data_IF_944110407749
#
_entry.id   IF_944110407749
#
_cell.length_a   1.000
_cell.length_b   1.000
_cell.length_c   1.000
_cell.angle_alpha   90.00
_cell.angle_beta   90.00
_cell.angle_gamma   90.00
#
_symmetry.space_group_name_H-M   'P 1'
#
loop_
_entity.id
_entity.type
_entity.pdbx_description
1 polymer ?
#
# COMPACT_ATOMS: atom_id res chain seq x y z
N UNK A 1 -11.20 3.45 -22.77
CA UNK A 1 -10.34 4.30 -22.00
C UNK A 1 -11.26 5.39 -21.66
N UNK A 2 -11.74 4.90 -19.87
CA UNK A 2 -12.52 5.87 -19.32
C UNK A 2 -12.20 7.48 -19.57
N UNK A 3 -13.37 8.39 -19.92
CA UNK A 3 -13.15 9.75 -20.02
C UNK A 3 -12.92 10.65 -19.02
N UNK A 4 -13.05 9.91 -17.79
CA UNK A 4 -12.32 10.83 -16.64
C UNK A 4 -11.09 10.64 -16.44
N UNK A 5 -10.55 9.85 -16.85
CA UNK A 5 -8.94 8.87 -16.94
C UNK A 5 -7.98 9.86 -17.50
N UNK A 6 -8.76 10.35 -19.32
CA UNK A 6 -7.87 11.02 -19.73
C UNK A 6 -7.43 12.49 -19.85
N UNK A 7 -8.28 12.85 -19.11
CA UNK A 7 -8.41 14.42 -18.63
C UNK A 7 -7.35 14.51 -17.22
N UNK A 8 -7.54 13.67 -16.63
CA UNK A 8 -6.50 13.42 -15.58
C UNK A 8 -5.05 13.61 -15.84
N UNK A 9 -4.58 13.43 -17.10
CA UNK A 9 -3.38 13.10 -17.61
C UNK A 9 -2.86 14.40 -18.36
N UNK A 10 -3.86 15.00 -19.00
CA UNK A 10 -4.00 16.78 -19.94
C UNK A 10 -3.42 17.61 -19.03
N UNK A 11 -3.87 17.59 -17.86
CA UNK A 11 -3.51 19.04 -16.85
C UNK A 11 -2.23 18.38 -15.47
N UNK A 12 -1.62 17.75 -16.63
CA UNK A 12 -0.11 17.15 -16.14
C UNK A 12 1.12 17.70 -16.21
N UNK A 13 1.50 19.16 -17.03
CA UNK A 13 2.51 19.66 -16.72
C UNK A 13 2.86 20.31 -15.65
N UNK A 14 4.36 20.23 -14.81
CA UNK A 14 4.32 20.47 -13.93
C UNK A 14 3.91 22.28 -13.41
N UNK A 15 2.67 22.86 -12.99
CA UNK A 15 2.14 23.69 -12.50
C UNK A 15 3.03 24.71 -11.83
N UNK A 16 3.07 25.67 -11.93
CA UNK A 16 4.36 26.73 -11.12
C UNK A 16 3.70 26.36 -9.69
N UNK A 17 4.18 25.50 -9.25
CA UNK A 17 4.70 24.88 -7.42
C UNK A 17 5.84 24.39 -7.53
N UNK A 18 6.55 25.27 -6.76
CA UNK A 18 7.86 25.43 -6.10
C UNK A 18 8.71 23.59 -5.96
N UNK A 19 7.47 22.93 -5.11
CA UNK A 19 7.86 21.48 -5.10
C UNK A 19 7.34 20.59 -5.96
N UNK A 20 7.77 19.48 -6.24
CA UNK A 20 7.00 18.19 -6.48
C UNK A 20 6.78 16.98 -5.72
N UNK A 21 6.38 16.09 -5.19
CA UNK A 21 5.73 15.23 -4.52
C UNK A 21 5.60 14.12 -5.30
N UNK A 22 6.84 13.22 -5.24
CA UNK A 22 6.21 11.78 -6.12
C UNK A 22 5.95 10.47 -4.99
N UNK A 23 4.89 9.76 -5.11
CA UNK A 23 4.52 8.88 -4.89
C UNK A 23 4.50 7.50 -5.36
N UNK A 24 4.45 6.69 -5.03
CA UNK A 24 4.21 5.01 -5.80
C UNK A 24 2.60 5.80 -5.76
N UNK A 25 1.86 4.48 -6.78
CA UNK A 25 0.20 4.54 -6.75
C UNK A 25 0.15 5.12 -7.95
N UNK A 26 -1.39 4.80 -8.53
CA UNK A 26 -1.66 5.14 -9.74
C UNK A 26 -2.30 6.78 -10.09
N UNK A 27 -2.28 6.82 -11.16
CA UNK A 27 -2.97 8.65 -11.18
C UNK A 27 -4.44 8.77 -10.44
N UNK A 28 -5.24 7.28 -10.68
CA UNK A 28 -6.14 7.61 -9.90
C UNK A 28 -6.50 6.69 -8.12
N UNK A 29 -4.83 6.36 -8.18
CA UNK A 29 -5.19 5.69 -6.39
C UNK A 29 -4.95 7.11 -5.14
N UNK A 30 -4.83 5.98 -4.14
CA UNK A 30 -5.27 6.87 -3.26
C UNK A 30 -4.27 8.01 -2.39
N UNK A 31 -3.05 8.02 -2.82
CA UNK A 31 -2.26 8.56 -2.68
C UNK A 31 -2.28 9.82 -2.86
N UNK A 32 -2.68 10.00 -4.20
CA UNK A 32 -3.08 11.34 -5.10
C UNK A 32 -3.65 12.33 -4.08
N UNK A 33 -4.90 12.20 -3.81
CA UNK A 33 -6.10 12.14 -3.60
C UNK A 33 -5.41 12.52 -2.05
N UNK A 34 -5.14 11.82 -1.29
CA UNK A 34 -4.47 11.93 0.31
C UNK A 34 -3.53 13.04 0.54
N UNK A 35 -2.56 12.83 -0.83
CA UNK A 35 -1.39 13.97 -0.33
C UNK A 35 -1.84 15.64 -0.90
N UNK A 36 -2.66 15.51 -1.99
CA UNK A 36 -3.14 16.48 -2.33
C UNK A 36 -3.81 17.05 -1.51
N UNK A 37 -4.93 17.20 -0.73
CA UNK A 37 -6.21 17.84 0.26
C UNK A 37 -5.03 18.23 1.49
N UNK A 38 -4.71 16.89 1.87
CA UNK A 38 -3.72 17.15 3.26
C UNK A 38 -2.58 18.47 3.17
N UNK A 39 -1.93 18.27 2.29
CA UNK A 39 -1.11 19.70 1.74
C UNK A 39 -2.14 21.00 1.16
N UNK A 40 -3.16 21.46 0.59
CA UNK A 40 -4.11 22.00 0.31
C UNK A 40 -4.74 22.42 1.50
N UNK A 41 -4.97 21.24 2.56
CA UNK A 41 -5.89 21.77 3.88
C UNK A 41 -4.64 22.40 4.70
N UNK A 42 -3.25 22.65 4.12
CA UNK A 42 -2.11 23.08 5.13
C UNK A 42 -1.64 24.50 4.85
N UNK A 43 -2.37 24.51 3.32
CA UNK A 43 -1.66 25.72 2.60
C UNK A 43 -0.47 25.79 1.71
N UNK A 44 -0.32 24.62 1.68
CA UNK A 44 0.85 23.82 1.01
C UNK A 44 0.78 23.81 -0.66
N UNK A 45 0.84 24.39 -1.32
CA UNK A 45 0.80 24.42 -2.61
C UNK A 45 2.33 23.34 -3.44
N UNK A 46 2.08 22.37 -3.45
CA UNK A 46 3.07 20.76 -4.15
C UNK A 46 2.07 20.11 -5.22
N UNK A 47 2.99 20.07 -6.04
CA UNK A 47 2.55 19.38 -7.61
C UNK A 47 2.83 17.30 -7.03
N UNK A 48 1.35 16.95 -6.66
CA UNK A 48 1.80 15.26 -5.98
C UNK A 48 1.75 14.80 -7.42
N UNK A 49 2.64 13.72 -7.95
CA UNK A 49 3.36 12.85 -8.81
C UNK A 49 2.83 11.34 -8.48
N UNK A 50 2.01 10.96 -8.56
CA UNK A 50 1.67 9.41 -8.42
C UNK A 50 2.40 8.28 -9.84
N UNK A 51 3.65 7.99 -9.19
CA UNK A 51 4.53 7.49 -9.82
C UNK A 51 4.14 5.89 -11.08
N UNK A 52 2.83 5.50 -10.15
CA UNK A 52 2.75 4.31 -10.69
C UNK A 52 3.65 2.70 -9.55
N UNK A 53 4.64 2.71 -10.07
CA UNK A 53 6.03 1.59 -9.34
C UNK A 53 6.54 1.83 -8.79
N UNK A 54 7.37 1.61 -7.67
CA UNK A 54 8.76 2.08 -7.03
C UNK A 54 9.79 1.88 -8.34
N UNK A 55 9.68 1.05 -9.77
CA UNK A 55 10.66 1.09 -10.46
C UNK A 55 10.97 2.54 -11.13
N UNK A 56 9.35 3.38 -11.55
CA UNK A 56 8.82 4.45 -12.25
C UNK A 56 9.15 5.73 -11.39
N UNK A 57 9.60 5.50 -9.74
CA UNK A 57 9.88 6.58 -8.95
C UNK A 57 11.57 6.81 -9.49
N UNK A 58 12.25 6.36 -9.77
CA UNK A 58 13.43 5.96 -9.99
C UNK A 58 13.29 6.87 -11.31
N UNK A 59 12.97 7.25 -12.54
CA UNK A 59 12.96 7.27 -14.03
C UNK A 59 12.57 8.81 -13.63
N UNK A 60 11.24 9.11 -12.90
CA UNK A 60 10.48 10.17 -12.76
C UNK A 60 10.95 11.00 -12.07
N UNK A 61 12.20 10.48 -10.13
CA UNK A 61 12.72 11.27 -9.97
C UNK A 61 13.92 11.85 -10.38
N UNK A 62 14.65 11.42 -11.70
CA UNK A 62 15.37 11.49 -12.34
C UNK A 62 15.05 13.04 -13.51
N UNK A 63 13.60 12.81 -13.95
CA UNK A 63 13.29 13.44 -14.82
C UNK A 63 13.18 15.05 -14.16
N UNK A 64 11.95 14.70 -13.17
CA UNK A 64 11.42 15.90 -12.48
C UNK A 64 12.42 16.80 -11.81
N UNK A 65 12.99 15.93 -11.06
CA UNK A 65 14.28 16.55 -10.02
C UNK A 65 15.70 17.37 -10.60
N UNK A 66 15.60 17.08 -11.85
CA UNK A 66 16.25 17.75 -12.71
C UNK A 66 16.44 19.65 -13.14
N UNK A 67 14.96 19.42 -13.14
CA UNK A 67 13.77 20.56 -13.16
C UNK A 67 13.77 21.86 -11.86
N UNK A 68 12.74 20.61 -10.84
CA UNK A 68 12.57 21.44 -9.98
C UNK A 68 12.38 20.63 -8.33
N UNK A 69 12.47 20.69 -7.32
CA UNK A 69 13.32 20.56 -6.28
C UNK A 69 11.86 19.33 -6.24
N UNK A 70 12.08 18.08 -5.62
CA UNK A 70 11.43 17.07 -5.98
C UNK A 70 11.70 16.40 -4.14
N UNK A 71 10.37 15.88 -3.47
CA UNK A 71 9.95 15.29 -2.43
C UNK A 71 9.65 13.65 -2.75
N UNK A 72 9.85 12.84 -2.33
CA UNK A 72 9.98 11.02 -2.99
C UNK A 72 9.39 10.24 -1.47
N UNK A 73 8.50 9.91 -2.09
CA UNK A 73 7.73 8.95 -0.56
C UNK A 73 7.14 7.41 -1.72
N UNK A 74 7.72 6.49 -0.63
CA UNK A 74 7.47 5.02 -1.43
C UNK A 74 7.00 3.86 -0.63
N UNK A 75 6.49 2.93 -0.88
CA UNK A 75 5.68 2.18 0.15
C UNK A 75 6.84 1.55 0.65
N UNK A 76 6.56 1.54 2.02
CA UNK A 76 7.78 0.75 3.04
C UNK A 76 8.27 -0.97 2.56
N UNK A 77 6.86 -1.06 1.48
CA UNK A 77 7.19 -3.13 1.37
C UNK A 77 7.16 -3.62 2.55
N UNK A 78 7.44 -4.80 2.96
CA UNK A 78 8.07 -5.48 3.69
C UNK A 78 8.71 -5.73 5.28
N UNK A 79 10.25 -3.99 4.73
CA UNK A 79 10.85 -3.70 5.23
C UNK A 79 10.76 -2.83 6.68
N UNK A 80 11.49 -2.88 7.67
CA UNK A 80 11.30 -2.84 9.35
C UNK A 80 11.35 -0.82 9.02
N UNK A 81 11.25 -0.17 10.00
CA UNK A 81 11.40 1.00 9.30
C UNK A 81 12.98 1.76 8.94
N UNK A 82 13.88 1.28 10.22
CA UNK A 82 15.30 1.47 10.06
C UNK A 82 16.03 0.77 8.55
N UNK A 83 15.35 -0.04 8.39
CA UNK A 83 15.65 -0.86 6.85
C UNK A 83 15.18 0.32 5.82
N UNK A 84 14.10 0.58 5.38
CA UNK A 84 13.71 1.69 4.95
C UNK A 84 14.02 2.89 4.60
N UNK A 85 14.68 3.42 6.24
CA UNK A 85 15.29 4.76 6.15
C UNK A 85 16.64 4.41 5.88
N UNK A 86 17.32 3.76 6.23
CA UNK A 86 19.19 3.43 5.37
C UNK A 86 19.36 3.02 3.92
N UNK A 87 17.43 2.30 3.31
CA UNK A 87 17.49 2.30 1.40
C UNK A 87 17.41 3.64 1.32
N UNK A 88 16.40 4.42 1.62
CA UNK A 88 15.89 5.74 1.18
C UNK A 88 17.24 6.93 1.27
N UNK A 89 18.07 6.93 2.40
CA UNK A 89 19.17 7.71 2.39
C UNK A 89 20.26 7.28 1.23
N UNK A 90 20.45 5.64 1.18
CA UNK A 90 21.20 5.65 -0.22
C UNK A 90 20.84 6.01 -1.18
N UNK A 91 19.34 5.67 -1.71
CA UNK A 91 18.74 6.06 -2.92
C UNK A 91 18.80 7.24 -3.00
N UNK A 92 18.69 8.45 -1.83
CA UNK A 92 18.64 9.79 -1.78
C UNK A 92 20.27 10.23 -2.26
N UNK A 93 21.41 9.61 -1.53
CA UNK A 93 22.25 10.33 -1.74
C UNK A 93 23.08 9.54 -3.62
N UNK A 94 22.87 8.66 -3.85
CA UNK A 94 22.88 8.24 -5.48
C UNK A 94 21.96 9.18 -6.26
N UNK A 95 20.98 10.06 -6.04
CA UNK A 95 20.28 10.81 -6.64
C UNK A 95 21.17 12.16 -6.46
N UNK A 96 21.44 12.72 -5.22
CA UNK A 96 21.93 13.70 -5.42
C UNK A 96 23.19 14.16 -6.34
N UNK A 97 24.17 12.83 -6.03
CA UNK A 97 25.23 13.14 -7.38
C UNK A 97 24.40 13.12 -8.60
N UNK A 98 23.34 13.26 -9.08
CA UNK A 98 23.06 13.00 -10.57
C UNK A 98 22.48 14.36 -10.75
N UNK A 99 22.52 15.35 -9.87
CA UNK A 99 21.79 16.68 -10.30
C UNK A 99 20.75 16.55 -10.12
N UNK A 100 20.26 15.64 -9.45
CA UNK A 100 18.98 15.99 -8.67
C UNK A 100 18.66 16.42 -7.81
N UNK A 101 17.86 17.65 -7.91
CA UNK A 101 17.13 18.69 -6.64
C UNK A 101 16.47 17.89 -5.71
N UNK A 102 16.91 16.47 -5.42
CA UNK A 102 16.16 16.11 -4.17
C UNK A 102 16.01 16.41 -2.49
N UNK A 103 15.08 17.18 -2.34
CA UNK A 103 15.00 17.19 -0.83
C UNK A 103 14.86 16.03 0.40
N UNK A 104 14.34 15.08 0.39
CA UNK A 104 13.90 14.28 1.08
C UNK A 104 13.33 12.91 0.09
N UNK A 105 13.99 12.01 0.62
CA UNK A 105 13.53 10.36 -0.07
C UNK A 105 13.38 9.83 1.02
N UNK A 106 11.56 9.00 1.42
CA UNK A 106 11.42 8.28 2.65
C UNK A 106 10.53 7.32 2.13
N UNK A 107 9.93 6.53 2.90
CA UNK A 107 8.86 5.65 2.88
C UNK A 107 8.02 6.47 3.76
N UNK A 108 6.79 5.62 3.61
CA UNK A 108 5.68 5.57 4.65
C UNK A 108 6.32 5.01 6.08
N UNK A 109 5.61 4.84 6.79
CA UNK A 109 5.46 3.93 8.53
C UNK A 109 4.62 3.25 8.47
N UNK A 110 3.46 3.17 7.65
CA UNK A 110 3.02 1.91 7.27
C UNK A 110 3.51 1.38 5.76
N UNK A 111 3.29 -0.11 5.53
CA UNK A 111 3.46 -0.47 4.38
C UNK A 111 3.22 -0.06 3.05
N UNK A 112 1.81 0.16 2.91
CA UNK A 112 1.05 0.93 2.04
C UNK A 112 -0.42 2.06 2.37
N UNK A 113 -0.02 2.90 1.41
CA UNK A 113 -1.31 4.00 2.13
C UNK A 113 -2.17 3.43 2.18
N UNK A 114 -2.95 2.30 1.62
CA UNK A 114 -4.35 1.81 1.87
C UNK A 114 -4.77 1.52 3.86
N UNK A 115 -3.45 1.01 4.45
CA UNK A 115 -3.59 0.49 5.73
C UNK A 115 -3.60 1.84 6.45
N UNK A 116 -3.87 3.05 6.40
CA UNK A 116 -4.63 3.95 6.66
C UNK A 116 -5.76 4.29 6.48
N UNK A 117 -6.15 3.61 5.11
CA UNK A 117 -7.43 3.82 5.12
C UNK A 117 -8.51 2.77 5.66
N UNK A 118 -8.04 1.48 6.30
CA UNK A 118 -8.50 0.53 7.02
C UNK A 118 -8.76 0.73 8.49
N UNK A 119 -7.82 1.75 8.84
CA UNK A 119 -7.76 2.07 10.30
C UNK A 119 -9.61 1.93 10.79
N UNK A 120 -10.09 1.49 11.64
CA UNK A 120 -11.31 1.58 12.24
C UNK A 120 -12.31 2.63 12.27
N UNK A 121 -11.45 4.11 12.43
CA UNK A 121 -12.36 5.23 12.98
C UNK A 121 -12.47 5.84 11.38
N UNK A 122 -11.61 5.13 10.49
CA UNK A 122 -11.75 6.04 9.00
C UNK A 122 -12.79 4.85 8.31
N UNK A 123 -12.19 3.79 7.88
CA UNK A 123 -13.37 3.20 7.17
C UNK A 123 -14.66 2.65 8.05
N UNK A 124 -14.99 2.21 8.92
CA UNK A 124 -16.40 2.00 9.49
C UNK A 124 -17.28 3.06 9.25
N UNK A 125 -17.51 4.10 9.37
CA UNK A 125 -18.02 5.38 9.68
C UNK A 125 -18.81 5.69 7.60
N UNK A 126 -17.87 5.25 6.88
CA UNK A 126 -18.17 5.25 5.63
C UNK A 126 -18.56 4.02 5.19
N UNK A 127 -18.27 3.13 5.32
CA UNK A 127 -18.79 1.57 5.10
C UNK A 127 -20.05 1.57 5.99
N UNK A 128 -20.22 1.98 7.09
CA UNK A 128 -21.52 1.54 7.60
C UNK A 128 -23.33 2.95 6.97
N UNK A 129 -22.57 4.19 6.75
CA UNK A 129 -23.30 4.58 5.63
C UNK A 129 -23.82 4.61 4.29
N UNK A 130 -22.73 4.07 3.72
CA UNK A 130 -22.89 3.42 2.06
C UNK A 130 -23.94 2.39 2.21
N UNK A 131 -23.18 1.50 3.14
CA UNK A 131 -23.92 -0.33 3.17
C UNK A 131 -25.37 -0.22 4.33
N UNK A 132 -25.38 0.83 4.83
CA UNK A 132 -26.54 0.98 6.20
C UNK A 132 -26.18 -0.42 6.60
N UNK A 133 -25.07 -0.54 7.37
CA UNK A 133 -25.27 -1.30 8.47
C UNK A 133 -24.56 -0.52 9.86
N UNK A 134 -25.46 -1.66 10.80
CA UNK A 134 -24.64 -1.03 12.06
C UNK A 134 -22.59 -1.15 11.73
N UNK A 135 -22.15 0.01 12.93
CA UNK A 135 -20.89 0.27 12.80
C UNK A 135 -20.21 -1.29 13.30
N UNK A 136 -20.70 -2.08 14.58
CA UNK A 136 -20.42 -3.13 14.49
C UNK A 136 -20.00 -4.52 13.98
N UNK A 137 -21.23 -4.56 12.96
CA UNK A 137 -20.93 -5.34 11.89
C UNK A 137 -19.83 -5.44 10.58
N UNK A 138 -19.48 -4.00 11.32
CA UNK A 138 -18.33 -3.79 10.09
C UNK A 138 -17.40 -4.07 10.92
N UNK A 139 -17.54 -3.78 11.92
CA UNK A 139 -16.13 -3.93 12.52
C UNK A 139 -15.81 -5.94 13.14
N UNK A 140 -16.44 -6.18 12.93
CA UNK A 140 -16.93 -7.95 13.15
C UNK A 140 -16.34 -8.33 12.04
N UNK A 141 -16.51 -8.02 10.51
CA UNK A 141 -16.06 -8.19 9.18
C UNK A 141 -14.87 -8.47 9.00
N UNK A 142 -14.54 -6.79 9.67
CA UNK A 142 -13.30 -6.63 9.31
C UNK A 142 -12.10 -8.03 10.28
N UNK A 143 -13.33 -8.07 11.95
CA UNK A 143 -12.52 -9.33 12.86
C UNK A 143 -11.90 -10.36 12.18
N UNK A 144 -13.08 -10.48 11.32
CA UNK A 144 -12.84 -11.80 10.72
C UNK A 144 -11.96 -11.87 9.54
N UNK A 145 -11.55 -10.89 8.42
CA UNK A 145 -10.77 -11.06 7.83
C UNK A 145 -9.73 -11.00 8.35
N UNK A 146 -8.99 -10.29 9.45
CA UNK A 146 -7.76 -9.94 9.55
C UNK A 146 -6.41 -11.29 9.71
N UNK A 147 -7.58 -12.10 10.34
CA UNK A 147 -6.66 -13.71 10.31
C UNK A 147 -6.52 -14.46 9.20
N UNK A 148 -7.70 -13.75 8.20
CA UNK A 148 -7.63 -15.20 7.10
C UNK A 148 -6.69 -14.36 6.20
N UNK A 149 -5.44 -13.05 6.02
CA UNK A 149 -4.50 -12.97 5.71
C UNK A 149 -2.97 -13.39 6.27
N UNK A 150 -3.20 -13.97 7.41
CA UNK A 150 -2.17 -14.14 8.16
C UNK A 150 -1.03 -15.38 7.22
N UNK A 151 -1.75 -16.32 6.43
CA UNK A 151 -1.11 -17.26 5.42
C UNK A 151 -0.07 -16.57 4.61
N UNK A 152 -0.74 -15.39 3.96
CA UNK A 152 0.58 -14.67 3.04
C UNK A 152 1.11 -13.44 4.16
N UNK A 153 1.19 -13.19 4.34
CA UNK A 153 1.49 -12.14 5.43
C UNK A 153 2.87 -12.96 6.21
N UNK A 154 2.71 -13.73 6.84
CA UNK A 154 3.79 -15.00 7.05
C UNK A 154 4.71 -15.11 6.09
N UNK A 155 4.15 -15.63 4.95
CA UNK A 155 4.75 -16.03 3.84
C UNK A 155 5.96 -14.72 3.00
N UNK A 156 4.85 -13.91 3.27
CA UNK A 156 5.86 -12.72 2.97
C UNK A 156 7.13 -12.07 3.72
N UNK A 157 6.81 -12.10 4.96
CA UNK A 157 7.69 -12.03 5.57
C UNK A 157 8.80 -12.92 5.59
N UNK A 158 8.57 -14.37 6.02
CA UNK A 158 9.34 -15.29 5.58
C UNK A 158 10.78 -14.65 4.55
N UNK A 159 9.99 -14.14 3.53
CA UNK A 159 10.89 -13.79 1.88
C UNK A 159 11.40 -13.09 2.30
N UNK A 160 10.80 -12.14 2.90
CA UNK A 160 11.65 -10.56 3.35
C UNK A 160 12.95 -11.51 4.37
N UNK A 161 12.82 -11.84 5.03
CA UNK A 161 14.28 -12.08 6.19
C UNK A 161 14.77 -13.17 5.51
N UNK A 162 14.89 -13.81 4.69
CA UNK A 162 15.01 -14.92 3.53
C UNK A 162 15.80 -13.60 2.82
N UNK A 163 15.56 -12.81 2.06
CA UNK A 163 16.55 -11.77 1.28
C UNK A 163 17.40 -11.11 1.86
N UNK A 164 17.20 -10.73 2.86
CA UNK A 164 18.16 -10.07 3.69
C UNK A 164 18.76 -10.71 4.33
N UNK A 165 19.37 -11.75 4.12
CA UNK A 165 20.33 -13.05 4.57
C UNK A 165 21.38 -13.18 3.28
N UNK A 166 20.38 -12.45 2.08
CA UNK A 166 21.46 -12.34 0.53
C UNK A 166 22.55 -11.71 1.02
N UNK A 167 23.94 -11.82 0.33
CA UNK A 167 25.03 -11.50 0.51
C UNK A 167 25.18 -10.05 -0.83
N UNK A 168 24.09 -10.24 -1.47
CA UNK A 168 24.22 -9.48 -2.80
C UNK A 168 22.57 -8.98 -2.55
N UNK A 169 22.47 -7.41 -2.11
CA UNK A 169 21.11 -7.12 -1.82
C UNK A 169 20.84 -6.96 -3.30
N UNK A 170 21.31 -7.41 -4.37
CA UNK A 170 21.04 -6.30 -5.72
C UNK A 170 19.90 -6.83 -6.81
N UNK A 171 19.48 -7.73 -7.14
CA UNK A 171 18.23 -7.61 -7.73
C UNK A 171 16.83 -8.16 -6.97
N UNK A 172 16.15 -7.55 -7.52
CA UNK A 172 14.74 -8.16 -7.82
C UNK A 172 14.29 -9.66 -7.32
N UNK A 173 14.26 -10.57 -6.25
CA UNK A 173 13.90 -11.63 -5.98
C UNK A 173 12.19 -11.51 -6.44
N UNK A 174 11.91 -12.41 -7.29
CA UNK A 174 10.56 -12.82 -7.78
C UNK A 174 9.92 -13.42 -6.79
N UNK A 175 9.37 -12.77 -5.75
CA UNK A 175 8.52 -14.13 -4.29
C UNK A 175 7.42 -15.01 -4.94
N UNK A 176 6.99 -15.69 -3.94
CA UNK A 176 6.17 -16.39 -3.54
C UNK A 176 5.04 -15.58 -4.69
N UNK A 177 4.80 -16.28 -5.85
CA UNK A 177 3.35 -15.88 -6.33
C UNK A 177 2.37 -14.98 -5.56
N UNK A 178 1.64 -13.72 -5.73
CA UNK A 178 0.81 -13.37 -4.92
C UNK A 178 -0.40 -14.77 -5.10
N UNK A 179 -0.77 -14.88 -6.40
CA UNK A 179 -1.92 -16.35 -6.50
C UNK A 179 -1.57 -17.36 -5.62
N UNK A 180 -0.54 -18.13 -5.48
CA UNK A 180 -0.58 -18.94 -3.95
C UNK A 180 -0.74 -18.79 -2.99
N UNK A 181 -0.48 -17.31 -2.10
CA UNK A 181 -0.61 -17.40 -0.61
C UNK A 181 -1.70 -16.50 -0.13
N UNK A 182 -2.22 -15.23 -1.38
CA UNK A 182 -3.39 -14.44 -1.08
C UNK A 182 -4.60 -15.34 -1.23
N UNK A 183 -5.35 -14.70 -0.12
CA UNK A 183 -7.08 -15.20 -0.04
C UNK A 183 -7.47 -14.98 -1.82
N UNK A 184 -7.97 -15.59 -2.00
CA UNK A 184 -8.92 -15.83 -3.55
C UNK A 184 -10.64 -15.70 -3.15
N UNK A 185 -11.13 -15.17 -4.20
CA UNK A 185 -12.78 -14.82 -3.78
C UNK A 185 -13.26 -15.95 -4.60
N UNK A 186 -14.03 -16.77 -3.61
CA UNK A 186 -14.40 -18.01 -4.46
C UNK A 186 -15.77 -17.69 -4.67
N UNK A 187 -15.69 -17.59 -6.05
CA UNK A 187 -17.67 -17.61 -6.69
C UNK A 187 -18.35 -18.07 -6.48
N UNK A 188 -18.27 -19.45 -6.39
CA UNK A 188 -19.40 -20.63 -5.94
C UNK A 188 -19.85 -20.61 -4.53
N UNK A 189 -18.99 -20.03 -3.62
CA UNK A 189 -19.22 -20.09 -2.48
C UNK A 189 -19.22 -18.51 -1.67
N UNK A 190 -19.12 -17.57 -2.23
CA UNK A 190 -19.29 -16.05 -2.17
C UNK A 190 -18.40 -16.10 -0.90
N UNK A 191 -17.40 -16.39 -0.84
CA UNK A 191 -16.09 -16.49 0.32
C UNK A 191 -15.26 -16.27 -0.32
N UNK A 192 -14.14 -15.61 0.85
CA UNK A 192 -12.60 -15.85 0.20
C UNK A 192 -12.25 -17.16 1.14
N UNK A 193 -11.40 -17.85 -0.23
CA UNK A 193 -10.42 -18.67 0.27
C UNK A 193 -9.52 -18.97 0.48
N UNK A 194 -9.20 -18.54 1.88
CA UNK A 194 -8.08 -18.81 2.38
C UNK A 194 -6.84 -20.26 1.74
N UNK A 195 -5.34 -20.07 1.74
CA UNK A 195 -4.84 -20.97 0.79
C UNK A 195 -4.30 -22.00 1.95
N UNK A 196 -4.03 -23.30 1.61
CA UNK A 196 -4.06 -23.94 2.68
C UNK A 196 -2.67 -23.60 3.56
N UNK A 197 -2.54 -23.96 4.53
CA UNK A 197 -0.94 -23.94 4.91
C UNK A 197 0.19 -24.60 4.35
N UNK A 198 0.05 -26.34 4.48
CA UNK A 198 0.85 -27.04 3.96
C UNK A 198 1.08 -26.61 2.30
N UNK A 199 0.02 -26.19 1.28
CA UNK A 199 0.55 -25.87 0.08
C UNK A 199 0.88 -24.71 0.24
N UNK A 200 0.91 -23.40 1.15
CA UNK A 200 2.19 -22.17 0.57
C UNK A 200 3.52 -22.98 1.29
N UNK A 201 3.81 -23.25 2.28
CA UNK A 201 4.98 -23.79 3.05
C UNK A 201 5.90 -24.65 1.97
N UNK A 202 4.92 -25.27 1.09
CA UNK A 202 6.02 -26.31 -0.06
C UNK A 202 5.99 -25.19 -0.80
N UNK A 203 5.19 -24.19 -1.42
CA UNK A 203 5.67 -23.33 -2.37
C UNK A 203 6.49 -22.29 -2.03
N UNK A 204 6.40 -21.86 -0.68
CA UNK A 204 7.63 -21.56 -0.17
C UNK A 204 8.85 -21.75 -0.06
N UNK A 205 9.03 -23.10 0.46
CA UNK A 205 10.51 -23.61 0.31
C UNK A 205 10.68 -24.28 -0.88
N UNK A 206 9.68 -24.41 -2.11
CA UNK A 206 10.45 -24.57 -3.56
C UNK A 206 11.26 -23.06 -3.92
N UNK A 207 10.55 -21.90 -4.09
CA UNK A 207 11.32 -20.93 -4.06
C UNK A 207 11.98 -20.37 -3.20
N UNK A 208 12.61 -20.95 -1.69
CA UNK A 208 13.76 -20.51 -1.30
C UNK A 208 15.02 -21.21 -1.74
N UNK A 209 14.58 -22.48 -2.31
CA UNK A 209 15.53 -23.32 -2.44
C UNK A 209 15.65 -23.35 -4.26
N UNK A 210 14.78 -22.46 -4.99
CA UNK A 210 15.20 -22.29 -6.48
C UNK A 210 16.24 -21.34 -6.00
N UNK A 211 15.92 -20.12 -5.30
CA UNK A 211 16.57 -18.88 -4.99
C UNK A 211 17.55 -19.37 -4.54
N UNK A 212 17.97 -19.97 -3.32
CA UNK A 212 19.22 -20.23 -2.93
C UNK A 212 20.22 -21.03 -3.75
N UNK A 213 19.41 -21.76 -4.51
CA UNK A 213 20.14 -22.19 -5.78
C UNK A 213 20.87 -21.62 -6.72
N UNK A 214 19.93 -20.37 -7.20
CA UNK A 214 20.40 -19.15 -8.33
C UNK A 214 21.39 -19.14 -7.78
N UNK A 215 21.70 -18.59 -6.94
CA UNK A 215 23.03 -17.81 -5.98
C UNK A 215 24.51 -18.93 -5.82
N UNK A 216 23.98 -19.96 -6.03
CA UNK A 216 25.67 -21.36 -6.38
C UNK A 216 26.28 -21.02 -7.30
N UNK A 217 26.34 -19.69 -7.69
CA UNK A 217 27.72 -19.25 -8.05
C UNK A 217 28.68 -19.32 -7.18
N UNK A 218 28.90 -19.26 -6.29
CA UNK A 218 29.27 -18.93 -5.19
C UNK A 218 29.36 -19.98 -3.35
N UNK A 219 27.83 -20.96 -3.17
CA UNK A 219 28.33 -21.36 -1.90
C UNK A 219 27.95 -22.79 -2.40
N UNK A 220 28.59 -23.68 -1.79
CA UNK A 220 27.96 -25.12 -1.74
C UNK A 220 26.65 -25.82 -1.95
N UNK A 221 26.75 -26.91 -2.37
CA UNK A 221 24.97 -27.26 -2.31
C UNK A 221 24.24 -28.27 -1.25
N UNK A 222 24.91 -28.13 0.09
CA UNK A 222 24.68 -28.93 1.25
C UNK A 222 23.92 -28.27 2.25
N UNK A 223 24.06 -26.64 1.94
CA UNK A 223 24.29 -25.67 3.17
C UNK A 223 23.74 -24.35 2.69
N UNK A 224 22.45 -24.20 2.48
CA UNK A 224 21.38 -23.15 2.44
C UNK A 224 20.90 -22.71 4.32
N UNK A 225 21.74 -22.72 4.83
CA UNK A 225 21.96 -22.17 6.77
C UNK A 225 20.42 -21.18 6.39
N UNK A 226 19.95 -22.09 7.02
CA UNK A 226 18.42 -21.33 7.65
C UNK A 226 17.09 -21.64 7.02
N UNK A 227 17.38 -22.68 6.10
CA UNK A 227 15.96 -23.29 5.07
C UNK A 227 14.83 -23.61 5.87
N UNK A 228 15.30 -25.13 7.11
CA UNK A 228 14.56 -25.02 8.46
C UNK A 228 14.19 -23.95 9.30
N UNK A 229 15.20 -23.17 9.66
CA UNK A 229 14.97 -22.32 10.62
C UNK A 229 14.02 -21.20 10.27
N UNK A 230 13.65 -21.00 8.78
CA UNK A 230 12.88 -20.00 7.83
C UNK A 230 11.74 -20.09 8.26
N UNK A 231 11.18 -21.89 7.74
CA UNK A 231 10.38 -22.51 7.36
C UNK A 231 9.33 -22.68 9.18
N UNK A 232 10.15 -22.82 10.26
CA UNK A 232 9.83 -22.59 11.88
C UNK A 232 9.24 -21.34 11.89
N UNK A 233 10.00 -20.34 11.40
CA UNK A 233 9.58 -18.65 11.22
C UNK A 233 8.17 -18.56 10.70
N UNK A 234 8.02 -19.16 9.16
CA UNK A 234 6.83 -19.01 8.54
C UNK A 234 5.70 -19.78 9.66
N UNK A 235 5.79 -20.91 10.15
CA UNK A 235 4.93 -21.50 11.08
C UNK A 235 4.86 -20.61 12.20
N UNK A 236 5.95 -20.11 12.93
CA UNK A 236 5.58 -19.03 14.00
C UNK A 236 5.10 -18.02 13.88
N UNK A 237 5.08 -17.30 12.38
CA UNK A 237 4.81 -16.10 12.43
C UNK A 237 3.09 -16.37 11.37
N UNK A 238 3.07 -17.21 11.57
CA UNK A 238 1.31 -17.73 10.81
C UNK A 238 0.74 -17.85 12.06
N UNK A 239 1.37 -18.60 13.17
CA UNK A 239 0.64 -18.84 14.41
C UNK A 239 0.17 -17.39 15.07
N UNK A 240 1.22 -16.17 15.02
CA UNK A 240 0.99 -15.05 15.50
C UNK A 240 -0.10 -14.33 14.64
N UNK A 241 -0.04 -14.22 13.41
CA UNK A 241 -0.92 -13.66 12.46
C UNK A 241 -2.86 -13.83 12.68
N UNK A 242 -2.30 -15.19 12.93
CA UNK A 242 -3.95 -15.97 13.30
C UNK A 242 -4.88 -15.04 14.20
N UNK A 243 -4.40 -14.84 15.32
CA UNK A 243 -3.98 -13.89 16.50
C UNK A 243 -4.60 -12.60 16.36
N UNK A 244 -3.86 -11.85 15.39
CA UNK A 244 -3.60 -10.54 14.99
C UNK A 244 -5.36 -10.46 14.98
N UNK A 245 -6.23 -8.93 15.43
CA UNK A 245 -7.44 -8.44 15.16
C UNK A 245 -7.10 -7.10 15.06
N UNK A 246 -8.00 -6.08 14.55
CA UNK A 246 -8.05 -4.82 14.11
C UNK A 246 -7.39 -3.77 15.69
N UNK A 247 -7.47 -4.20 16.47
CA UNK A 247 -7.16 -3.68 18.09
C UNK A 247 -5.50 -4.21 18.23
N UNK A 248 -4.91 -5.68 17.91
CA UNK A 248 -3.66 -5.68 17.83
C UNK A 248 -2.69 -4.41 16.51
N UNK A 249 -1.77 -3.40 17.35
CA UNK A 249 -1.02 -2.81 16.21
C UNK A 249 0.10 -3.30 14.95
N UNK A 250 0.04 -4.49 15.73
CA UNK A 250 1.09 -5.98 14.34
C UNK A 250 0.23 -5.08 12.75
N UNK A 251 -0.90 -5.50 13.01
CA UNK A 251 -2.52 -5.09 11.65
C UNK A 251 -1.77 -4.69 10.84
N UNK A 252 -1.29 -3.70 11.40
CA UNK A 252 -0.95 -1.88 10.43
C UNK A 252 0.63 -2.00 9.97
N UNK A 253 1.47 -2.92 10.07
CA UNK A 253 2.54 -2.81 10.07
C UNK A 253 3.25 -3.88 8.45
N UNK A 254 2.17 -4.84 8.44
CA UNK A 254 2.20 -5.81 7.23
C UNK A 254 0.97 -6.14 6.30
N UNK A 255 0.17 -5.20 6.24
CA UNK A 255 -1.15 -5.46 5.91
C UNK A 255 -1.33 -4.72 4.22
N UNK A 256 -1.77 -5.84 3.62
CA UNK A 256 -2.63 -5.56 2.11
C UNK A 256 -3.89 -4.43 2.19
N UNK A 257 -3.61 -3.64 2.33
CA UNK A 257 -4.66 -2.71 2.83
C UNK A 257 -6.10 -2.37 1.64
N UNK A 258 -4.86 -2.26 0.50
CA UNK A 258 -6.14 -2.77 -0.98
C UNK A 258 -6.82 -4.11 -0.70
N UNK A 259 -6.23 -5.08 -0.53
CA UNK A 259 -6.82 -6.13 -0.85
C UNK A 259 -7.86 -6.36 0.28
N UNK A 260 -7.95 -5.83 1.87
CA UNK A 260 -8.75 -5.72 2.77
C UNK A 260 -9.65 -4.73 2.41
N UNK A 261 -9.88 -3.40 1.93
CA UNK A 261 -10.81 -2.85 1.32
C UNK A 261 -11.56 -3.89 -0.20
N UNK A 262 -10.55 -4.28 -1.09
CA UNK A 262 -11.18 -4.86 -1.75
C UNK A 262 -12.01 -6.08 -1.31
N UNK A 263 -11.84 -7.16 -0.33
CA UNK A 263 -12.43 -8.07 0.00
C UNK A 263 -13.80 -7.65 0.74
N UNK A 264 -13.89 -6.62 1.95
CA UNK A 264 -14.57 -5.97 2.25
C UNK A 264 -15.73 -5.33 1.40
N UNK A 265 -15.54 -4.54 0.62
CA UNK A 265 -16.95 -4.09 -0.39
C UNK A 265 -17.33 -5.25 -1.20
N UNK A 266 -16.35 -6.69 -1.70
CA UNK A 266 -17.06 -7.15 -2.08
C UNK A 266 -18.34 -7.91 -1.34
N UNK A 267 -17.70 -8.16 0.02
CA UNK A 267 -18.75 -8.75 0.86
C UNK A 267 -19.92 -8.03 1.41
N UNK A 268 -19.55 -6.70 1.75
CA UNK A 268 -21.11 -5.78 2.01
C UNK A 268 -21.57 -5.37 1.11
N UNK A 269 -21.15 -5.58 -0.40
CA UNK A 269 -21.95 -5.22 -1.69
C UNK A 269 -22.73 -6.36 -2.04
N UNK A 270 -22.41 -7.47 -1.60
CA UNK A 270 -23.19 -8.71 -2.08
C UNK A 270 -24.36 -9.37 -0.93
N UNK A 271 -23.87 -8.95 0.32
CA UNK A 271 -24.45 -9.27 0.93
C UNK A 271 -25.61 -8.00 1.79
N UNK A 272 -25.05 -7.12 1.41
CA UNK A 272 -26.02 -5.63 2.07
C UNK A 272 -26.37 -4.94 0.36
N UNK A 273 -25.77 -5.10 -0.46
CA UNK A 273 -26.31 -4.05 -1.53
C UNK A 273 -25.45 -3.31 -1.96
N UNK A 274 -25.52 -2.63 -3.25
CA UNK A 274 -24.59 -1.69 -3.43
C UNK A 274 -25.40 -0.61 -4.17
N UNK A 275 -25.39 0.91 -3.86
CA UNK A 275 -26.38 1.45 -4.99
C UNK A 275 -25.42 2.94 -5.24
N UNK A 276 -25.68 3.12 -6.52
CA UNK A 276 -24.91 4.49 -6.87
C UNK A 276 -25.58 5.34 -6.12
N UNK A 277 -25.43 6.41 -5.17
CA UNK A 277 -26.06 7.54 -4.70
C UNK A 277 -27.12 7.99 -5.10
N UNK A 278 -28.44 7.82 -4.42
CA UNK A 278 -29.84 8.41 -5.32
C UNK A 278 -30.70 6.78 -5.86
N UNK A 279 -29.97 5.70 -5.68
CA UNK A 279 -31.08 4.93 -6.63
C UNK A 279 -31.05 3.48 -5.52
N UNK A 280 -32.20 2.59 -5.86
CA UNK A 280 -32.43 1.21 -4.57
C UNK A 280 -30.88 0.46 -4.65
N UNK A 281 -30.79 -0.32 -3.45
CA UNK A 281 -29.67 -0.61 -3.16
C UNK A 281 -29.67 -1.88 -4.01
N UNK A 282 -28.87 -2.63 -4.64
CA UNK A 282 -28.70 -4.11 -5.30
C UNK A 282 -27.40 -4.62 -4.75
N UNK A 283 -28.53 -6.34 -4.79
CA UNK A 283 -27.13 -6.95 -4.30
C UNK A 283 -26.39 -7.02 -5.34
N UNK A 284 -25.07 -7.14 -5.25
CA UNK A 284 -23.77 -7.53 -6.50
C UNK A 284 -23.79 -9.11 -6.41
N UNK A 285 -24.31 -9.81 -7.48
CA UNK A 285 -24.21 -10.96 -7.87
C UNK A 285 -22.52 -11.33 -8.61
N UNK A 286 -21.62 -11.35 -7.58
CA UNK A 286 -20.37 -11.68 -7.48
C UNK A 286 -20.02 -12.97 -8.54
N UNK A 287 -20.99 -13.86 -8.08
CA UNK A 287 -21.28 -15.44 -8.86
C UNK A 287 -21.19 -15.07 -10.10
N UNK A 288 -21.77 -14.42 -10.70
CA UNK A 288 -22.15 -14.19 -12.24
C UNK A 288 -21.67 -13.32 -13.17
N UNK A 289 -20.80 -12.25 -12.65
CA UNK A 289 -20.02 -11.52 -13.21
C UNK A 289 -18.97 -12.62 -13.72
N UNK A 290 -18.73 -12.25 -15.11
CA UNK A 290 -17.19 -12.32 -15.48
C UNK A 290 -16.15 -11.93 -14.74
N UNK A 291 -14.87 -11.93 -14.67
CA UNK A 291 -14.01 -11.15 -14.44
C UNK A 291 -13.64 -9.75 -14.73
N UNK A 292 -14.07 -9.52 -15.98
CA UNK A 292 -13.43 -7.84 -16.27
C UNK A 292 -14.94 -7.31 -15.62
N UNK A 293 -15.91 -8.00 -15.97
CA UNK A 293 -17.15 -7.00 -15.23
C UNK A 293 -17.19 -6.95 -14.30
N UNK A 294 -16.85 -8.28 -13.25
CA UNK A 294 -16.25 -7.98 -11.31
C UNK A 294 -15.25 -7.00 -11.74
N UNK A 295 -14.12 -7.22 -11.70
CA UNK A 295 -12.95 -5.78 -11.86
C UNK A 295 -13.58 -4.46 -11.76
N UNK A 296 -14.42 -4.26 -12.84
CA UNK A 296 -14.81 -3.20 -13.45
C UNK A 296 -16.20 -2.89 -12.41
N UNK A 297 -16.81 -3.61 -11.88
CA UNK A 297 -18.00 -3.17 -10.75
C UNK A 297 -16.89 -2.74 -9.64
N UNK A 298 -16.34 -3.74 -9.24
CA UNK A 298 -15.82 -3.03 -7.62
C UNK A 298 -14.67 -1.88 -8.45
N UNK A 299 -14.11 -1.57 -9.16
CA UNK A 299 -13.47 -0.79 -9.66
C UNK A 299 -14.57 1.18 -9.04
N UNK A 300 -15.73 0.95 -10.22
CA UNK A 300 -16.76 1.58 -10.06
C UNK A 300 -17.43 2.28 -8.67
N UNK A 301 -17.34 0.82 -7.87
CA UNK A 301 -18.24 1.35 -5.97
C UNK A 301 -16.37 1.65 -5.52
N UNK A 302 -15.30 1.43 -5.61
CA UNK A 302 -13.79 2.02 -5.10
C UNK A 302 -13.96 3.95 -5.44
N UNK A 303 -14.32 3.64 -6.77
CA UNK A 303 -14.28 5.28 -7.51
C UNK A 303 -14.95 6.40 -6.42
N UNK A 304 -16.26 5.56 -6.04
CA UNK A 304 -17.05 6.42 -5.30
C UNK A 304 -16.52 6.72 -3.78
N UNK A 305 -16.28 5.23 -3.87
CA UNK A 305 -16.15 5.25 -1.89
C UNK A 305 -14.81 6.02 -1.22
N UNK A 306 -14.01 6.06 -2.72
CA UNK A 306 -12.45 6.84 -2.45
C UNK A 306 -12.33 8.08 -1.60
N UNK A 307 -13.66 8.85 -2.25
CA UNK A 307 -13.44 9.85 -1.70
C UNK A 307 -13.94 10.53 -0.18
N UNK A 308 -15.06 9.40 0.00
CA UNK A 308 -15.65 9.33 1.44
C UNK A 308 -14.06 9.15 2.43
N UNK A 309 -13.35 7.75 2.02
CA UNK A 309 -12.46 7.16 2.70
C UNK A 309 -11.28 8.33 3.06
N UNK A 310 -11.05 9.00 2.11
CA UNK A 310 -10.04 9.92 2.14
C UNK A 310 -10.06 11.18 2.98
N UNK A 311 -11.65 11.44 2.86
CA UNK A 311 -12.15 12.92 3.80
C UNK A 311 -12.02 12.14 4.93
N UNK A 312 -12.59 11.02 5.21
CA UNK A 312 -12.71 10.64 6.63
C UNK A 312 -11.34 10.37 7.46
N UNK A 313 -10.47 9.74 6.62
CA UNK A 313 -8.89 9.88 6.62
C UNK A 313 -8.15 10.89 7.67
N UNK A 314 -8.28 11.90 6.44
CA UNK A 314 -8.04 13.52 6.59
C UNK A 314 -9.02 14.09 7.61
N UNK A 315 -10.30 13.85 8.11
CA UNK A 315 -11.12 14.29 9.42
C UNK A 315 -10.36 13.52 10.44
N UNK A 316 -10.00 12.12 10.76
CA UNK A 316 -9.66 11.64 11.43
C UNK A 316 -8.07 11.96 11.79
N UNK A 317 -7.50 12.41 11.14
CA UNK A 317 -5.87 12.58 11.44
C UNK A 317 -6.35 14.11 12.39
N UNK A 318 -7.10 15.00 11.58
CA UNK A 318 -7.20 16.42 12.25
C UNK A 318 -7.62 16.35 13.54
N UNK A 319 -8.58 15.36 14.05
CA UNK A 319 -9.52 15.54 15.10
C UNK A 319 -8.73 14.71 16.19
N UNK A 320 -7.38 14.30 15.86
CA UNK A 320 -6.97 13.23 17.21
C UNK A 320 -7.39 11.63 16.64
N UNK A 321 -7.77 11.39 16.34
CA UNK A 321 -8.80 10.04 16.15
C UNK A 321 -7.98 8.16 15.24
N UNK A 322 -7.18 8.81 15.14
CA UNK A 322 -5.69 7.78 14.53
C UNK A 322 -4.72 8.11 15.58
N UNK A 323 -4.26 6.69 15.45
CA UNK A 323 -2.57 6.44 16.35
C UNK A 323 -1.57 8.19 15.97
N UNK A 324 -1.14 7.98 17.58
CA UNK A 324 -0.29 9.43 17.17
C UNK A 324 1.27 9.24 16.24
N UNK A 325 0.97 8.40 15.91
CA UNK A 325 2.39 7.95 14.91
C UNK A 325 2.02 8.08 13.66
N UNK A 326 0.93 8.28 13.55
CA UNK A 326 0.13 8.24 12.01
C UNK A 326 0.15 9.70 11.81
N UNK A 327 -0.21 10.71 12.81
CA UNK A 327 -0.44 11.99 13.05
C UNK A 327 0.59 12.89 12.82
N UNK A 328 1.62 12.31 13.47
CA UNK A 328 3.19 13.01 13.67
C UNK A 328 3.93 12.56 12.04
N UNK A 329 3.44 11.10 10.96
CA UNK A 329 4.19 10.97 9.81
C UNK A 329 3.07 12.43 9.34
N UNK A 330 2.29 12.04 9.06
CA UNK A 330 1.50 13.22 7.68
C UNK A 330 1.97 15.12 8.28
N UNK A 331 1.80 15.41 9.41
CA UNK A 331 2.94 16.22 10.01
C UNK A 331 3.99 16.13 9.43
N UNK A 332 4.69 15.65 9.72
CA UNK A 332 6.36 15.17 8.93
C UNK A 332 6.42 16.12 7.91
N UNK A 333 5.60 15.01 6.96
CA UNK A 333 5.69 14.84 5.34
C UNK A 333 5.05 16.59 4.95
N UNK A 334 4.20 17.51 5.72
CA UNK A 334 3.87 18.50 5.67
C UNK A 334 4.84 19.56 5.67
N UNK A 335 5.66 19.44 6.84
CA UNK A 335 6.90 20.23 7.16
C UNK A 335 8.01 19.74 6.52
N UNK A 336 8.29 18.62 5.61
CA UNK A 336 9.06 18.45 4.97
C UNK A 336 8.74 19.52 3.40
N UNK A 337 7.38 19.16 3.32
CA UNK A 337 7.07 19.45 1.70
C UNK A 337 7.12 21.47 2.25
N UNK A 338 6.85 21.89 3.26
CA UNK A 338 7.07 23.12 3.71
C UNK A 338 8.71 23.28 3.36
N UNK A 339 9.42 23.03 4.05
CA UNK A 339 10.75 23.43 3.75
C UNK A 339 11.27 23.26 2.84
N UNK A 340 10.83 22.30 1.66
CA UNK A 340 11.51 22.47 0.45
C UNK A 340 11.00 23.09 -0.53
N UNK A 341 9.87 23.67 -0.24
CA UNK A 341 9.13 24.93 -0.76
C UNK A 341 10.12 26.07 -0.23
N UNK A 342 10.33 26.30 0.82
CA UNK A 342 11.35 27.49 1.65
C UNK A 342 12.50 27.27 0.83
N UNK A 343 13.40 26.26 0.53
CA UNK A 343 14.48 26.19 0.38
C UNK A 343 14.57 26.80 -1.51
N UNK A 344 13.65 26.12 -2.55
CA UNK A 344 13.53 25.76 -3.79
C UNK A 344 12.74 27.83 -3.72
N UNK A 345 12.42 28.64 -3.14
CA UNK A 345 12.15 29.99 -3.35
C UNK A 345 13.04 30.68 -3.17
N UNK A 346 14.45 30.75 -2.24
CA UNK A 346 15.11 31.16 -1.92
C UNK A 346 16.44 31.50 -3.13
N UNK A 347 16.27 31.03 -4.68
CA UNK A 347 16.90 31.11 -5.82
C UNK A 347 16.60 31.65 -6.79
N UNK A 348 15.01 32.53 -6.89
CA UNK A 348 14.47 32.37 -7.99
C UNK A 348 13.70 34.29 -7.89
N UNK A 349 15.16 35.03 -7.83
CA UNK A 349 15.46 36.04 -8.38
C UNK A 349 16.93 36.99 -8.60
N UNK A 350 17.13 36.44 -9.95
CA UNK A 350 17.73 37.12 -10.78
C UNK A 350 17.26 36.93 -12.35
#
# INVERSE_FOLDING_TARGET
MNPGVANRYRGRYPRFGQVAVLCEGDCAGFELDLLEKWLSSRDIFADVWPCGRKSDLFGMSDAIGRSIPIVVIEDRDHRSCEEAKRECEAKRDKRLKRSVRLQEWRSWRRNEIENYLIEPEVCVPVLSEAFDQPPDAIKHRLAQLIPQLAIDQAAQATIAIFVDRLPERGDFVPGLSRKEARPQWDRVQMKFIVPEFGKVETALRRVIQEKANSFRGALAPTDAPGLTELLKKFGGLCSHWCKVDFNTPDWRIDWAGKDILSILIRWLSGEFGWSVIGKTRERVDWANLSRDDADKCERDIMAVLQGYLVSSFLNAVATNNVPVEIREEWSEIAEIVRAAIKLGGGKSQR
#
